data_IF_079268110754
#
_entry.id   IF_079268110754
#
_cell.length_a   1.000
_cell.length_b   1.000
_cell.length_c   1.000
_cell.angle_alpha   90.00
_cell.angle_beta   90.00
_cell.angle_gamma   90.00
#
_symmetry.space_group_name_H-M   'P 1'
#
loop_
_entity.id
_entity.type
_entity.pdbx_description
1 polymer ?
#
# COMPACT_ATOMS: atom_id res chain seq x y z
N UNK A 1 -67.54 -24.92 18.73
CA UNK A 1 -67.54 -25.08 20.07
C UNK A 1 -66.72 -24.07 21.37
N UNK A 2 -67.73 -23.00 20.84
CA UNK A 2 -67.78 -22.40 22.55
C UNK A 2 -67.68 -23.74 23.29
N UNK A 3 -66.76 -22.81 25.00
CA UNK A 3 -66.68 -22.84 26.07
C UNK A 3 -66.62 -22.63 27.21
N UNK A 4 -67.13 -21.71 27.33
CA UNK A 4 -66.76 -20.57 28.64
C UNK A 4 -67.42 -21.48 30.07
N UNK A 5 -68.01 -20.77 31.09
CA UNK A 5 -66.72 -20.19 31.96
C UNK A 5 -66.99 -20.66 34.11
N UNK A 6 -65.92 -20.45 34.69
CA UNK A 6 -66.29 -20.20 35.96
C UNK A 6 -65.70 -21.32 36.91
N UNK A 7 -65.21 -21.27 37.91
CA UNK A 7 -65.61 -20.77 39.48
C UNK A 7 -64.26 -20.38 40.47
N UNK A 8 -64.36 -19.68 40.69
CA UNK A 8 -64.18 -19.15 42.40
C UNK A 8 -63.25 -18.94 42.72
N UNK A 9 -62.76 -18.42 43.79
CA UNK A 9 -61.94 -17.91 45.02
C UNK A 9 -62.50 -18.08 46.68
N UNK A 10 -61.86 -18.02 47.51
CA UNK A 10 -62.05 -17.17 48.48
C UNK A 10 -60.83 -16.55 49.20
N UNK A 11 -61.22 -15.69 49.63
CA UNK A 11 -60.35 -14.71 50.78
C UNK A 11 -59.93 -15.14 52.10
N UNK A 12 -59.58 -14.24 53.13
CA UNK A 12 -58.46 -13.06 53.55
C UNK A 12 -57.61 -13.39 54.69
N UNK A 13 -56.85 -13.19 55.38
CA UNK A 13 -56.93 -12.46 56.05
C UNK A 13 -55.50 -11.48 56.78
N UNK A 14 -56.20 -10.65 57.17
CA UNK A 14 -54.74 -9.27 57.73
C UNK A 14 -53.66 -9.98 58.95
N UNK A 15 -52.82 -9.57 58.85
CA UNK A 15 -52.13 -8.50 60.24
C UNK A 15 -50.99 -7.68 59.55
N UNK A 16 -50.71 -6.54 60.57
CA UNK A 16 -49.63 -5.98 60.82
C UNK A 16 -48.44 -5.85 61.31
N UNK A 17 -47.62 -4.63 61.76
CA UNK A 17 -46.58 -4.27 61.27
C UNK A 17 -45.46 -4.40 62.91
N UNK A 18 -43.97 -4.53 62.32
CA UNK A 18 -43.09 -4.60 63.49
C UNK A 18 -41.82 -3.45 62.57
N UNK A 19 -41.13 -2.04 63.44
CA UNK A 19 -40.43 -1.58 62.91
C UNK A 19 -39.67 -2.12 64.00
N UNK A 20 -37.88 -1.40 62.71
CA UNK A 20 -36.64 -2.64 63.77
C UNK A 20 -35.30 -1.81 63.05
N UNK A 21 -35.28 -0.71 63.88
CA UNK A 21 -33.96 -0.20 63.91
C UNK A 21 -33.01 -1.08 64.13
N UNK A 22 -31.71 -0.71 63.07
CA UNK A 22 -30.26 -1.66 63.16
C UNK A 22 -29.60 -2.13 62.49
N UNK A 23 -28.59 -1.56 61.70
CA UNK A 23 -27.29 -1.67 62.11
C UNK A 23 -26.36 -0.76 61.12
N UNK A 24 -25.36 -0.12 61.16
CA UNK A 24 -24.29 -0.18 60.59
C UNK A 24 -22.98 -1.30 60.60
N UNK A 25 -22.77 -1.37 59.05
CA UNK A 25 -22.01 -2.64 59.54
C UNK A 25 -21.06 -2.54 58.12
N UNK A 26 -20.10 -1.45 57.64
CA UNK A 26 -18.98 -1.25 57.25
C UNK A 26 -18.67 -2.63 56.16
N UNK A 27 -17.60 -2.37 54.73
CA UNK A 27 -17.04 -2.62 54.48
C UNK A 27 -17.12 -3.98 53.38
N UNK A 28 -17.55 -4.27 51.98
CA UNK A 28 -17.32 -5.15 51.30
C UNK A 28 -17.35 -4.69 49.67
N UNK A 29 -16.04 -3.56 49.66
CA UNK A 29 -14.88 -3.62 48.72
C UNK A 29 -14.68 -5.09 47.91
N UNK A 30 -15.93 -5.57 46.84
CA UNK A 30 -15.49 -6.70 46.16
C UNK A 30 -14.63 -6.60 45.38
N UNK A 31 -13.53 -6.91 45.41
CA UNK A 31 -12.58 -7.03 44.04
C UNK A 31 -12.65 -7.98 43.67
N UNK A 32 -13.63 -7.74 42.54
CA UNK A 32 -13.68 -8.52 41.45
C UNK A 32 -12.33 -8.74 40.62
N UNK A 33 -11.96 -10.31 40.97
CA UNK A 33 -10.97 -10.72 39.66
C UNK A 33 -10.93 -10.13 38.48
N UNK A 34 -10.10 -9.20 38.18
CA UNK A 34 -10.08 -8.62 36.69
C UNK A 34 -9.95 -9.83 35.80
N UNK A 35 -11.36 -9.63 34.59
CA UNK A 35 -10.82 -10.79 33.61
C UNK A 35 -9.82 -10.84 32.77
N UNK A 36 -8.73 -12.08 33.16
CA UNK A 36 -7.45 -11.89 32.45
C UNK A 36 -7.93 -12.91 31.05
N UNK A 37 -7.60 -11.85 29.99
CA UNK A 37 -7.91 -11.75 28.53
C UNK A 37 -7.16 -12.99 27.92
N UNK A 38 -7.94 -13.89 27.64
CA UNK A 38 -7.75 -15.64 26.87
C UNK A 38 -6.18 -15.37 26.44
N UNK A 39 -5.72 -16.43 26.53
CA UNK A 39 -4.32 -16.30 25.82
C UNK A 39 -4.45 -16.13 24.32
N UNK A 40 -5.70 -16.90 23.81
CA UNK A 40 -5.81 -16.95 22.52
C UNK A 40 -6.00 -15.62 21.75
N UNK A 41 -6.51 -14.90 22.22
CA UNK A 41 -6.56 -13.19 22.17
C UNK A 41 -5.32 -12.72 21.93
N UNK A 42 -4.37 -13.01 22.71
CA UNK A 42 -2.86 -12.31 22.55
C UNK A 42 -2.07 -12.83 21.54
N UNK A 43 -2.35 -14.30 21.15
CA UNK A 43 -1.86 -14.95 20.31
C UNK A 43 -2.89 -14.23 18.56
N UNK A 44 -3.38 -14.67 18.76
CA UNK A 44 -4.32 -13.32 17.10
C UNK A 44 -3.87 -12.17 17.42
N UNK A 45 -3.31 -11.52 18.13
CA UNK A 45 -3.41 -10.32 18.36
C UNK A 45 -1.40 -10.17 17.61
N UNK A 46 -0.76 -10.52 18.05
CA UNK A 46 0.84 -11.12 18.04
C UNK A 46 1.18 -11.38 16.30
N UNK A 47 0.04 -12.28 15.82
CA UNK A 47 -0.08 -13.06 14.41
C UNK A 47 -0.46 -11.89 13.52
N UNK A 48 -1.22 -10.89 13.85
CA UNK A 48 -1.74 -9.72 12.98
C UNK A 48 -0.81 -8.91 12.70
N UNK A 49 -0.06 -8.67 14.09
CA UNK A 49 1.25 -7.68 14.23
C UNK A 49 2.02 -7.91 13.04
N UNK A 50 2.91 -9.18 13.50
CA UNK A 50 3.60 -9.88 13.23
C UNK A 50 3.54 -10.16 10.81
N UNK A 51 2.28 -9.71 10.82
CA UNK A 51 2.01 -10.07 9.42
C UNK A 51 2.19 -9.16 9.18
N UNK A 52 1.91 -7.80 9.81
CA UNK A 52 1.49 -6.32 9.29
C UNK A 52 3.00 -5.92 8.98
N UNK A 53 3.88 -6.50 10.15
CA UNK A 53 5.81 -5.85 10.18
C UNK A 53 6.15 -6.44 9.01
N UNK A 54 5.61 -7.85 8.21
CA UNK A 54 6.43 -8.47 7.15
C UNK A 54 5.81 -7.96 6.01
N UNK A 55 4.23 -7.56 6.13
CA UNK A 55 4.22 -6.60 4.61
C UNK A 55 4.64 -5.42 4.67
N UNK A 56 4.57 -4.93 5.78
CA UNK A 56 5.24 -3.61 5.52
C UNK A 56 6.62 -3.71 4.70
N UNK A 57 7.54 -4.45 5.58
CA UNK A 57 8.85 -4.66 5.19
C UNK A 57 9.03 -4.97 3.79
N UNK A 58 7.90 -5.90 3.15
CA UNK A 58 8.07 -6.33 2.18
C UNK A 58 7.52 -5.24 0.94
N UNK A 59 6.72 -4.37 1.39
CA UNK A 59 6.62 -3.02 0.43
C UNK A 59 7.59 -2.20 0.89
N UNK A 60 8.59 -1.99 1.79
CA UNK A 60 9.48 -0.83 1.61
C UNK A 60 10.89 -1.49 1.04
N UNK A 61 10.81 -2.55 0.98
CA UNK A 61 11.67 -3.77 0.04
C UNK A 61 11.12 -3.30 -1.12
N UNK A 62 10.02 -3.72 -1.72
CA UNK A 62 10.03 -3.30 -3.44
C UNK A 62 9.99 -1.97 -3.82
N UNK A 63 9.49 -1.17 -2.45
CA UNK A 63 9.56 0.61 -3.23
C UNK A 63 11.38 0.65 -3.28
N UNK A 64 12.06 -0.21 -2.35
CA UNK A 64 13.41 0.45 -2.37
C UNK A 64 14.43 -0.42 -3.49
N UNK A 65 13.34 -1.47 -4.03
CA UNK A 65 13.87 -2.02 -4.90
C UNK A 65 13.62 -1.98 -6.62
N UNK A 66 12.47 -0.73 -6.48
CA UNK A 66 12.01 -0.38 -7.90
C UNK A 66 12.81 0.51 -8.75
N UNK A 67 13.45 -0.07 -9.75
CA UNK A 67 14.35 1.13 -10.49
C UNK A 67 13.63 1.97 -11.21
N UNK A 68 13.54 3.60 -10.53
CA UNK A 68 13.41 4.04 -11.54
C UNK A 68 14.42 4.42 -12.36
N UNK A 69 14.47 3.48 -13.59
CA UNK A 69 14.71 3.93 -14.77
C UNK A 69 14.82 5.73 -15.13
N UNK A 70 16.36 6.18 -14.68
CA UNK A 70 16.20 7.46 -15.15
C UNK A 70 16.90 7.96 -16.46
N UNK A 71 15.53 8.56 -17.15
CA UNK A 71 16.36 8.71 -18.16
C UNK A 71 15.51 8.02 -19.98
N UNK A 72 14.71 7.32 -19.75
CA UNK A 72 14.51 7.40 -20.66
C UNK A 72 13.79 8.94 -21.61
N UNK A 73 14.37 9.51 -21.66
CA UNK A 73 14.11 10.83 -22.48
C UNK A 73 13.66 10.36 -24.05
N UNK A 74 13.86 9.58 -24.39
CA UNK A 74 13.52 8.93 -25.75
C UNK A 74 14.65 9.36 -26.78
N UNK A 75 15.59 9.68 -26.22
CA UNK A 75 17.17 9.94 -26.86
C UNK A 75 17.63 9.00 -27.99
N UNK A 76 17.46 8.45 -28.95
CA UNK A 76 18.14 7.80 -29.87
C UNK A 76 19.37 7.99 -29.88
N UNK A 77 20.06 6.80 -29.39
CA UNK A 77 21.51 7.20 -29.75
C UNK A 77 22.16 6.86 -31.14
N UNK A 78 23.16 8.29 -31.99
CA UNK A 78 23.18 8.36 -32.76
C UNK A 78 24.70 7.86 -33.47
N UNK A 79 24.59 7.07 -34.81
CA UNK A 79 25.77 6.59 -35.04
C UNK A 79 27.16 7.35 -35.27
N UNK A 80 26.86 8.89 -35.59
CA UNK A 80 27.82 9.77 -35.96
C UNK A 80 27.53 10.31 -37.05
N UNK A 81 26.28 10.30 -38.17
CA UNK A 81 25.99 10.74 -39.28
C UNK A 81 25.00 12.30 -38.69
N UNK A 82 25.99 12.89 -40.04
CA UNK A 82 25.79 14.90 -39.32
C UNK A 82 25.14 15.03 -40.92
N UNK A 83 24.63 14.06 -41.78
CA UNK A 83 23.81 14.47 -43.23
C UNK A 83 22.76 13.97 -43.10
N UNK A 84 21.43 14.35 -43.68
CA UNK A 84 20.22 13.61 -44.07
C UNK A 84 20.56 13.50 -45.40
N UNK A 85 19.74 12.18 -45.90
CA UNK A 85 19.75 11.43 -47.35
C UNK A 85 17.96 11.24 -47.37
N UNK A 86 17.75 11.84 -48.70
CA UNK A 86 16.58 11.58 -49.29
C UNK A 86 16.75 10.36 -50.27
N UNK A 87 16.10 9.94 -51.44
CA UNK A 87 16.15 8.49 -52.07
C UNK A 87 17.19 8.56 -52.69
N UNK A 88 17.91 9.68 -53.33
CA UNK A 88 19.05 9.42 -53.98
C UNK A 88 20.37 10.62 -53.75
N UNK A 89 20.18 11.17 -53.13
CA UNK A 89 21.17 12.30 -52.66
C UNK A 89 20.93 12.74 -50.98
N UNK A 90 21.99 13.87 -50.52
CA UNK A 90 21.90 14.33 -50.01
C UNK A 90 21.01 15.61 -49.65
N UNK A 91 20.38 15.46 -48.51
CA UNK A 91 19.36 16.97 -48.75
C UNK A 91 19.65 17.77 -47.19
N UNK A 92 18.79 19.16 -47.17
CA UNK A 92 18.65 19.44 -45.64
C UNK A 92 18.47 18.54 -45.05
N UNK A 93 18.26 18.73 -43.25
CA UNK A 93 17.62 17.85 -42.51
C UNK A 93 16.30 18.14 -42.47
N UNK A 94 15.32 17.66 -43.00
CA UNK A 94 13.76 18.03 -42.50
C UNK A 94 13.48 18.35 -41.16
N UNK A 95 12.92 19.65 -40.83
CA UNK A 95 12.58 20.39 -39.45
C UNK A 95 11.56 20.40 -39.01
N UNK A 96 10.63 19.37 -39.90
CA UNK A 96 9.15 19.28 -39.04
C UNK A 96 8.99 17.78 -39.00
N UNK A 97 7.83 17.01 -38.58
CA UNK A 97 7.57 16.06 -38.57
C UNK A 97 6.43 15.53 -39.80
N UNK A 98 6.22 16.52 -40.64
CA UNK A 98 5.43 16.31 -41.66
C UNK A 98 5.77 16.01 -42.63
N UNK A 99 7.30 16.40 -42.72
CA UNK A 99 8.30 16.41 -43.70
C UNK A 99 8.91 14.58 -43.99
N UNK A 100 8.74 14.87 -45.61
CA UNK A 100 9.62 13.44 -46.11
C UNK A 100 11.08 13.34 -45.66
N UNK A 101 11.25 12.06 -45.28
CA UNK A 101 12.19 11.71 -44.40
C UNK A 101 12.52 12.57 -42.96
N UNK A 102 12.10 13.02 -42.44
CA UNK A 102 12.00 13.42 -41.26
C UNK A 102 11.84 11.69 -40.04
N UNK A 103 12.94 11.79 -38.76
CA UNK A 103 13.87 11.18 -38.20
C UNK A 103 14.70 10.49 -38.30
N UNK A 104 15.67 11.03 -39.26
CA UNK A 104 16.77 10.73 -39.29
C UNK A 104 17.94 11.06 -38.36
N UNK A 105 19.09 10.13 -38.45
CA UNK A 105 19.60 10.25 -37.17
C UNK A 105 20.57 11.66 -36.88
N UNK A 106 20.87 12.06 -38.20
CA UNK A 106 21.49 13.53 -38.33
C UNK A 106 20.52 14.73 -38.23
N UNK A 107 18.99 14.40 -37.33
CA UNK A 107 18.10 15.71 -37.34
C UNK A 107 18.01 15.76 -36.02
N UNK A 108 18.47 14.71 -35.00
CA UNK A 108 17.95 15.13 -33.83
C UNK A 108 19.68 15.55 -33.08
N UNK A 109 19.31 16.59 -32.01
CA UNK A 109 21.12 17.30 -31.73
C UNK A 109 21.35 16.34 -30.55
N UNK A 110 20.72 15.17 -29.92
CA UNK A 110 21.11 14.38 -29.69
C UNK A 110 22.40 13.27 -29.59
N UNK A 111 23.47 13.97 -29.05
CA UNK A 111 24.84 13.02 -28.92
C UNK A 111 24.98 12.15 -28.51
N UNK A 112 25.80 11.17 -28.61
CA UNK A 112 25.86 9.78 -27.57
C UNK A 112 26.99 10.01 -26.63
N UNK A 113 26.58 9.37 -25.63
CA UNK A 113 27.12 9.95 -24.58
C UNK A 113 27.73 8.65 -23.57
N UNK A 114 28.33 7.80 -24.20
CA UNK A 114 29.02 6.90 -23.52
C UNK A 114 30.32 7.15 -22.93
N UNK A 115 30.69 6.57 -21.20
CA UNK A 115 31.49 6.77 -20.47
C UNK A 115 32.25 5.57 -20.08
N UNK A 116 33.41 5.47 -20.66
CA UNK A 116 34.58 3.97 -20.55
C UNK A 116 34.51 4.56 -18.71
N UNK A 117 34.61 3.39 -17.64
CA UNK A 117 34.51 3.11 -16.26
C UNK A 117 35.49 2.53 -16.00
N UNK A 118 36.72 2.35 -17.11
CA UNK A 118 38.02 1.64 -16.43
C UNK A 118 37.90 0.19 -15.70
N UNK A 119 36.63 0.15 -15.67
CA UNK A 119 36.56 -1.96 -15.60
C UNK A 119 36.38 -3.07 -16.69
N UNK A 120 36.54 -2.71 -17.90
CA UNK A 120 36.66 -3.45 -18.61
C UNK A 120 34.42 -3.13 -19.20
N UNK A 121 33.83 -2.18 -18.45
CA UNK A 121 32.52 -1.84 -18.71
C UNK A 121 32.36 -0.37 -19.75
N UNK A 122 31.54 -0.24 -20.39
CA UNK A 122 31.21 1.45 -20.71
C UNK A 122 29.60 1.81 -19.93
N UNK A 123 29.37 3.13 -20.06
CA UNK A 123 27.91 2.83 -19.45
C UNK A 123 27.30 4.08 -20.57
N UNK A 124 26.03 3.19 -20.60
CA UNK A 124 25.49 4.81 -22.25
C UNK A 124 24.33 5.57 -20.93
N UNK A 125 24.61 6.98 -21.05
CA UNK A 125 24.14 7.74 -20.18
C UNK A 125 22.88 8.07 -20.32
N UNK A 126 22.28 7.92 -22.10
CA UNK A 126 21.29 7.72 -22.87
C UNK A 126 20.35 6.96 -21.87
N UNK A 127 20.55 5.66 -22.18
CA UNK A 127 19.75 4.42 -21.81
C UNK A 127 20.27 3.98 -20.70
N UNK A 128 20.84 4.17 -19.71
CA UNK A 128 21.04 3.55 -18.01
C UNK A 128 21.98 2.65 -18.36
N UNK A 129 21.99 2.52 -19.44
CA UNK A 129 22.52 0.61 -19.87
C UNK A 129 24.03 0.45 -19.46
N UNK A 130 24.59 -0.69 -19.00
CA UNK A 130 26.42 -1.23 -19.01
C UNK A 130 26.12 -1.93 -19.75
N UNK A 131 27.46 -1.64 -20.47
CA UNK A 131 28.06 -2.59 -21.94
C UNK A 131 29.49 -3.53 -21.35
#
# INVERSE_FOLDING_TARGET
MNQDPDMQAPVPVHAVPVDGSGNMGTDGMSNAPSPRKSSKTLVIVVSCVVAAVIVAAGVLLFLALSDTDPDDDGSVPRNGQVLCYGAHTEITCPTSSSEAFYFQDADTDDHLSYTDNGDETVSDARTGLIW
#
